data_IF_077028548656
#
_entry.id   IF_077028548656
#
_cell.length_a   1.000
_cell.length_b   1.000
_cell.length_c   1.000
_cell.angle_alpha   90.00
_cell.angle_beta   90.00
_cell.angle_gamma   90.00
#
_symmetry.space_group_name_H-M   'P 1'
#
loop_
_entity.id
_entity.type
_entity.pdbx_description
1 polymer ?
#
# COMPACT_ATOMS: atom_id res chain seq x y z
N UNK A 1 15.67 -28.80 -16.63
CA UNK A 1 16.29 -27.69 -15.61
C UNK A 1 14.57 -27.57 -15.46
N UNK A 2 14.12 -27.45 -13.82
CA UNK A 2 12.83 -27.37 -13.51
C UNK A 2 12.27 -25.78 -14.26
N UNK A 3 11.34 -25.17 -14.28
CA UNK A 3 10.89 -23.93 -14.52
C UNK A 3 10.56 -23.34 -12.86
N UNK A 4 10.68 -22.12 -12.75
CA UNK A 4 10.64 -21.60 -11.20
C UNK A 4 9.09 -22.19 -10.56
N UNK A 5 9.15 -22.44 -9.36
CA UNK A 5 7.95 -22.82 -8.25
C UNK A 5 6.87 -21.34 -8.67
N UNK A 6 5.34 -21.69 -8.80
CA UNK A 6 4.32 -20.87 -8.64
C UNK A 6 4.54 -19.68 -8.04
N UNK A 7 3.98 -18.66 -8.20
CA UNK A 7 4.16 -17.65 -7.46
C UNK A 7 3.96 -17.42 -6.30
N UNK A 8 4.53 -17.59 -4.87
CA UNK A 8 4.52 -17.72 -3.16
C UNK A 8 2.66 -17.03 -2.83
N UNK A 9 1.99 -16.84 -3.17
CA UNK A 9 0.76 -15.91 -2.47
C UNK A 9 0.91 -16.00 -0.92
N UNK A 10 0.22 -15.25 -0.65
CA UNK A 10 0.28 -14.89 0.85
C UNK A 10 -0.30 -16.40 1.65
N UNK A 11 -0.06 -16.63 3.07
CA UNK A 11 -0.59 -17.81 3.62
C UNK A 11 -2.08 -17.89 4.44
N UNK A 12 -2.00 -16.30 5.04
CA UNK A 12 -2.79 -16.27 5.60
C UNK A 12 -3.27 -14.79 5.42
N UNK A 13 -4.60 -14.43 4.98
CA UNK A 13 -5.26 -12.96 5.40
C UNK A 13 -6.65 -13.04 6.61
N UNK A 14 -6.17 -11.95 7.40
CA UNK A 14 -7.24 -11.54 8.13
C UNK A 14 -7.89 -10.35 7.89
N UNK A 15 -9.53 -10.32 7.50
CA UNK A 15 -10.21 -9.35 7.56
C UNK A 15 -10.01 -8.86 8.51
N UNK A 16 -10.29 -7.15 8.59
CA UNK A 16 -10.19 -6.16 9.30
C UNK A 16 -11.81 -5.62 9.12
N UNK A 17 -12.93 -6.21 9.69
CA UNK A 17 -13.91 -5.89 9.21
C UNK A 17 -14.56 -4.53 9.80
N UNK A 18 -14.68 -3.71 10.81
CA UNK A 18 -14.41 -2.72 11.58
C UNK A 18 -13.38 -1.70 11.30
N UNK A 19 -12.61 -1.41 10.21
CA UNK A 19 -11.59 -0.98 10.10
C UNK A 19 -11.75 0.50 9.89
N UNK A 20 -12.55 0.56 8.31
CA UNK A 20 -12.78 1.58 8.35
C UNK A 20 -14.39 2.61 9.05
N UNK A 21 -14.96 1.61 9.81
CA UNK A 21 -15.61 1.88 10.82
C UNK A 21 -15.15 3.01 11.81
N UNK A 22 -14.03 2.13 12.34
CA UNK A 22 -13.19 2.30 13.31
C UNK A 22 -11.95 3.98 12.75
N UNK A 23 -12.11 3.88 11.57
CA UNK A 23 -11.44 5.22 11.08
C UNK A 23 -12.70 6.56 11.23
N UNK A 24 -13.83 6.23 10.77
CA UNK A 24 -14.10 6.92 11.10
C UNK A 24 -14.24 7.86 12.15
N UNK A 25 -14.88 6.70 13.24
CA UNK A 25 -15.21 7.14 14.73
C UNK A 25 -13.83 8.11 15.39
N UNK A 26 -12.56 7.16 14.85
CA UNK A 26 -11.58 7.87 15.89
C UNK A 26 -10.56 9.14 14.95
N UNK A 27 -10.67 9.57 13.87
CA UNK A 27 -10.29 10.39 13.06
C UNK A 27 -8.79 10.09 12.60
N UNK A 28 -8.49 9.11 13.46
CA UNK A 28 -6.75 8.45 12.51
C UNK A 28 -6.92 7.66 12.48
N UNK A 29 -5.52 6.40 12.50
CA UNK A 29 -5.34 5.35 12.99
C UNK A 29 -3.42 5.11 12.18
N UNK A 30 -2.79 5.27 13.30
CA UNK A 30 -1.78 5.07 12.91
C UNK A 30 -1.35 3.38 12.95
N UNK A 31 -0.74 3.28 11.77
CA UNK A 31 -0.21 1.82 11.89
C UNK A 31 0.46 1.11 12.68
N UNK A 32 1.72 1.46 12.69
CA UNK A 32 2.33 0.64 13.98
C UNK A 32 1.53 0.28 15.54
N UNK A 33 0.28 1.34 15.48
CA UNK A 33 -0.28 1.30 17.04
C UNK A 33 -1.33 0.27 16.80
N UNK A 34 -2.07 0.11 15.61
CA UNK A 34 -3.34 -0.96 14.93
C UNK A 34 -1.99 -2.42 15.02
N UNK A 35 -1.41 -2.37 14.67
CA UNK A 35 -0.47 -4.25 14.60
C UNK A 35 0.17 -4.23 15.86
N UNK A 36 -0.03 -3.41 16.61
CA UNK A 36 0.52 -4.05 18.22
C UNK A 36 -0.79 -4.46 18.74
N UNK A 37 -1.60 -3.03 18.64
CA UNK A 37 -3.18 -3.61 19.43
C UNK A 37 -3.29 -5.30 18.38
N UNK A 38 -3.44 -5.41 17.49
CA UNK A 38 -3.93 -6.85 16.77
C UNK A 38 -2.76 -7.63 17.50
N UNK A 39 -1.36 -7.79 17.35
CA UNK A 39 -0.79 -8.59 18.27
C UNK A 39 -0.87 -9.08 19.61
N UNK A 40 -1.61 -8.37 20.72
CA UNK A 40 -1.81 -8.20 21.66
C UNK A 40 -3.40 -8.79 21.91
N UNK A 41 -4.34 -8.81 21.06
CA UNK A 41 -5.19 -9.46 20.57
C UNK A 41 -4.90 -10.95 20.10
N UNK A 42 -4.36 -11.52 19.34
CA UNK A 42 -4.24 -12.34 18.52
C UNK A 42 -3.23 -13.10 18.82
N UNK A 43 -2.07 -12.63 19.45
CA UNK A 43 -0.45 -13.35 19.81
C UNK A 43 0.09 -14.00 18.17
N UNK A 44 -0.02 -12.30 17.33
CA UNK A 44 0.23 -12.61 15.85
C UNK A 44 1.82 -12.92 15.76
N UNK A 45 2.60 -12.36 16.50
CA UNK A 45 4.32 -12.18 16.35
C UNK A 45 4.74 -11.31 15.50
N UNK A 46 4.10 -10.22 15.28
CA UNK A 46 4.25 -9.38 14.44
C UNK A 46 5.01 -8.38 15.33
N UNK A 47 6.07 -7.97 14.05
CA UNK A 47 7.17 -7.05 14.43
C UNK A 47 7.83 -6.01 13.55
N UNK A 48 7.34 -4.74 13.66
CA UNK A 48 7.54 -3.70 13.03
C UNK A 48 8.15 -2.32 13.13
N UNK A 49 9.07 -2.53 12.48
CA UNK A 49 10.37 -1.05 12.68
C UNK A 49 9.75 0.14 11.97
N UNK A 50 9.15 -0.63 10.54
CA UNK A 50 8.70 1.01 9.70
C UNK A 50 7.93 -0.02 8.75
N UNK A 51 7.07 1.12 7.49
CA UNK A 51 6.31 0.46 6.60
C UNK A 51 7.30 0.74 5.09
N UNK A 52 6.38 0.39 4.26
CA UNK A 52 6.54 0.23 2.79
C UNK A 52 5.55 0.75 2.10
N UNK A 53 4.59 1.79 1.70
CA UNK A 53 3.86 2.17 1.19
C UNK A 53 3.87 1.60 0.07
N UNK A 54 2.77 0.90 -0.57
CA UNK A 54 2.55 0.13 -2.09
C UNK A 54 1.46 0.79 -2.70
N UNK A 55 1.78 1.26 -4.21
CA UNK A 55 0.86 2.12 -4.94
C UNK A 55 1.37 1.17 -6.27
N UNK A 56 0.57 0.11 -6.75
CA UNK A 56 1.14 -0.98 -8.09
C UNK A 56 2.05 -0.76 -8.62
N UNK A 57 3.13 -0.74 -7.66
CA UNK A 57 4.53 -1.26 -7.78
C UNK A 57 5.50 0.15 -7.27
N UNK A 58 5.32 1.22 -7.34
CA UNK A 58 5.23 2.49 -6.48
C UNK A 58 5.67 2.23 -5.10
N UNK A 59 6.85 2.33 -4.43
CA UNK A 59 7.20 1.93 -2.84
C UNK A 59 7.70 3.27 -2.44
N UNK A 60 7.28 3.28 -1.12
CA UNK A 60 7.57 4.35 -0.75
C UNK A 60 7.77 4.19 1.28
N UNK A 61 9.33 3.66 1.34
CA UNK A 61 9.56 3.64 3.01
C UNK A 61 9.08 4.65 3.91
N UNK A 62 8.45 4.18 4.93
CA UNK A 62 8.79 5.21 5.66
C UNK A 62 8.16 4.89 7.50
N UNK A 63 8.93 5.77 8.39
CA UNK A 63 9.13 4.78 10.12
C UNK A 63 7.42 4.29 10.36
N UNK A 64 6.08 4.99 10.04
CA UNK A 64 5.18 4.55 10.12
C UNK A 64 3.97 5.33 8.44
N UNK A 65 2.70 5.09 8.92
CA UNK A 65 2.00 5.58 8.12
C UNK A 65 0.00 5.61 9.19
N UNK A 66 -0.26 6.55 9.07
CA UNK A 66 -1.77 6.83 9.74
C UNK A 66 -2.86 7.18 7.85
N UNK A 67 -3.73 6.21 8.32
CA UNK A 67 -4.86 6.25 7.94
C UNK A 67 -5.61 7.51 8.27
N UNK A 68 -6.14 8.17 7.86
CA UNK A 68 -6.72 9.45 8.30
C UNK A 68 -8.65 9.62 7.89
N UNK A 69 -9.44 10.05 8.68
CA UNK A 69 -10.74 9.93 7.82
C UNK A 69 -11.14 11.75 7.72
N UNK A 70 -11.37 11.86 6.14
CA UNK A 70 -11.48 12.86 5.30
C UNK A 70 -13.24 12.80 5.42
N UNK A 71 -13.45 13.35 6.24
CA UNK A 71 -15.35 13.61 6.02
C UNK A 71 -15.31 14.83 5.26
N UNK A 72 -14.63 15.42 4.91
CA UNK A 72 -14.90 16.66 4.05
C UNK A 72 -14.12 16.56 3.01
N UNK A 73 -13.60 15.61 2.19
CA UNK A 73 -12.62 15.12 1.20
C UNK A 73 -12.83 16.26 0.08
N UNK A 74 -12.25 15.33 -1.02
CA UNK A 74 -12.47 16.53 -2.14
C UNK A 74 -13.57 16.46 -2.98
N UNK A 75 -13.59 17.96 -2.94
CA UNK A 75 -14.76 18.16 -3.52
C UNK A 75 -16.38 18.44 -2.73
N UNK A 76 -15.83 18.04 -1.75
CA UNK A 76 -17.13 17.77 -0.52
C UNK A 76 -17.70 16.62 -0.26
N UNK A 77 -16.84 15.12 -0.59
CA UNK A 77 -17.38 14.14 -0.65
C UNK A 77 -17.02 13.31 0.24
N UNK A 78 -17.05 12.55 1.30
CA UNK A 78 -16.41 11.26 2.31
C UNK A 78 -15.22 10.85 1.24
N UNK A 79 -14.52 10.80 1.68
CA UNK A 79 -12.73 10.69 1.42
C UNK A 79 -11.95 9.42 2.78
N UNK A 80 -11.07 9.02 2.63
CA UNK A 80 -9.93 8.88 3.63
C UNK A 80 -8.60 8.87 2.98
N UNK A 81 -7.41 8.66 3.58
CA UNK A 81 -6.25 9.21 3.17
C UNK A 81 -5.04 8.22 4.00
N UNK A 82 -4.01 8.03 3.18
CA UNK A 82 -2.56 7.69 3.90
C UNK A 82 -1.58 8.16 4.00
N UNK A 83 -1.54 8.99 5.17
CA UNK A 83 -0.24 9.71 5.32
C UNK A 83 0.77 8.93 5.73
N UNK A 84 1.85 8.99 5.09
CA UNK A 84 3.27 8.61 5.34
C UNK A 84 4.68 9.38 6.21
N UNK A 85 4.70 8.63 7.17
CA UNK A 85 6.09 9.24 7.23
C UNK A 85 7.41 8.96 7.40
N UNK A 86 7.52 9.14 6.21
CA UNK A 86 8.23 8.98 4.78
C UNK A 86 10.06 8.73 5.54
N UNK A 87 11.12 8.27 5.09
CA UNK A 87 12.45 8.02 5.21
C UNK A 87 12.99 9.23 4.67
N UNK A 88 13.43 10.55 4.89
CA UNK A 88 13.92 11.45 4.34
C UNK A 88 12.91 12.90 4.35
N UNK A 89 13.95 13.80 3.06
CA UNK A 89 12.73 14.98 2.71
C UNK A 89 11.81 14.62 1.60
N UNK A 90 11.05 13.10 1.94
CA UNK A 90 10.15 12.67 1.06
C UNK A 90 8.58 13.28 1.89
N UNK A 91 7.76 13.00 0.95
CA UNK A 91 6.38 13.26 0.99
C UNK A 91 5.43 12.15 0.34
N UNK A 92 4.23 11.51 1.35
CA UNK A 92 3.88 10.67 0.17
C UNK A 92 2.24 10.59 1.19
N UNK A 93 1.58 11.12 0.39
CA UNK A 93 0.42 11.18 0.67
C UNK A 93 -0.92 10.51 -0.58
N UNK A 94 -1.49 9.61 -0.21
CA UNK A 94 -2.65 9.05 -1.05
C UNK A 94 -4.31 9.30 -0.69
N UNK A 95 -4.94 9.69 -0.95
CA UNK A 95 -6.33 9.89 -0.89
C UNK A 95 -7.40 9.47 -1.96
N UNK A 96 -8.58 8.32 -1.11
CA UNK A 96 -9.32 7.35 -1.52
C UNK A 96 -10.61 7.86 -0.87
N UNK A 97 -11.47 7.88 -2.49
CA UNK A 97 -13.16 7.71 -2.66
C UNK A 97 -13.57 6.89 -1.39
N UNK A 98 -14.20 7.63 0.18
CA UNK A 98 -14.79 6.86 0.76
C UNK A 98 -16.52 6.83 0.72
N UNK A 99 -16.90 7.08 -0.70
CA UNK A 99 -18.07 6.45 -1.54
C UNK A 99 -18.48 5.06 -1.53
N UNK A 100 -16.98 4.78 -2.32
CA UNK A 100 -16.87 3.29 -2.34
C UNK A 100 -16.69 2.58 -0.80
N UNK A 101 -17.06 0.65 -1.54
CA UNK A 101 -17.26 -0.27 -0.83
C UNK A 101 -15.93 -0.71 -0.06
N UNK A 102 -15.03 -0.39 1.12
CA UNK A 102 -13.73 -0.57 1.10
C UNK A 102 -13.44 -1.90 2.22
N UNK A 103 -12.61 -2.84 2.20
CA UNK A 103 -12.09 -3.59 2.79
C UNK A 103 -10.91 -3.73 3.33
N UNK A 104 -10.46 -3.92 4.15
CA UNK A 104 -9.17 -4.10 4.86
C UNK A 104 -8.44 -5.73 5.46
N UNK A 105 -7.13 -6.17 5.04
CA UNK A 105 -6.57 -7.15 5.31
C UNK A 105 -5.45 -7.11 5.89
N UNK A 106 -5.20 -8.20 7.07
CA UNK A 106 -3.78 -8.20 7.38
C UNK A 106 -3.62 -9.55 6.54
N UNK A 107 -2.45 -9.42 5.68
CA UNK A 107 -2.24 -10.56 4.90
C UNK A 107 -0.33 -10.85 5.58
N UNK A 108 -0.45 -12.37 5.96
CA UNK A 108 0.80 -12.78 6.12
C UNK A 108 1.91 -13.97 5.62
N UNK A 109 2.76 -13.89 5.77
CA UNK A 109 3.47 -15.14 5.22
C UNK A 109 4.85 -15.06 5.55
N UNK A 110 6.00 -16.41 5.48
CA UNK A 110 6.82 -16.40 5.96
C UNK A 110 7.50 -15.34 6.49
N UNK A 111 8.10 -14.07 7.74
CA UNK A 111 8.79 -12.92 7.66
C UNK A 111 8.44 -12.06 6.88
N UNK A 112 7.33 -11.96 6.22
CA UNK A 112 6.48 -10.59 5.82
C UNK A 112 5.05 -10.72 6.09
N UNK A 113 4.66 -9.54 6.54
CA UNK A 113 3.12 -9.22 6.63
C UNK A 113 2.56 -7.80 6.03
N UNK A 114 1.90 -7.50 5.48
CA UNK A 114 1.07 -6.65 4.99
C UNK A 114 -0.15 -6.10 5.56
N UNK A 115 -0.58 -4.80 5.16
CA UNK A 115 -1.92 -4.25 5.36
C UNK A 115 -2.10 -4.01 3.94
N UNK A 116 -3.07 -4.53 3.04
CA UNK A 116 -3.72 -4.88 2.37
C UNK A 116 -5.25 -4.04 2.01
N UNK A 117 -5.39 -2.77 0.91
CA UNK A 117 -7.05 -2.86 1.17
C UNK A 117 -7.55 -2.52 -0.28
N UNK A 118 -8.84 -2.97 -0.39
CA UNK A 118 -9.23 -3.55 -1.97
C UNK A 118 -11.12 -3.12 -2.01
N UNK A 119 -11.47 -2.17 -2.59
CA UNK A 119 -12.57 -1.96 -3.18
C UNK A 119 -13.36 -2.92 -4.06
N UNK A 120 -15.19 -2.51 -3.79
CA UNK A 120 -15.52 -3.31 -4.61
C UNK A 120 -15.41 -3.16 -6.12
N UNK A 121 -15.05 -2.08 -6.49
CA UNK A 121 -14.96 -1.39 -7.73
C UNK A 121 -14.11 -2.37 -8.08
N UNK A 122 -13.13 -1.95 -7.91
CA UNK A 122 -11.40 -2.63 -8.07
C UNK A 122 -11.58 -3.86 -8.42
N UNK A 123 -12.14 -4.94 -7.06
CA UNK A 123 -12.43 -6.44 -7.49
C UNK A 123 -13.13 -6.42 -8.66
N UNK A 124 -14.39 -6.13 -8.41
CA UNK A 124 -15.16 -6.38 -9.83
C UNK A 124 -14.82 -6.43 -11.37
N UNK A 125 -13.95 -5.07 -10.82
CA UNK A 125 -13.20 -4.89 -12.69
C UNK A 125 -12.08 -5.62 -13.00
N UNK A 126 -11.38 -6.01 -11.73
CA UNK A 126 -9.49 -6.88 -12.03
C UNK A 126 -9.57 -8.10 -12.08
N UNK A 127 -10.74 -8.49 -10.89
CA UNK A 127 -10.19 -10.00 -10.37
C UNK A 127 -11.53 -10.99 -10.34
N UNK A 128 -12.64 -10.22 -10.50
CA UNK A 128 -13.78 -11.24 -10.07
C UNK A 128 -13.75 -12.36 -10.88
N UNK A 129 -13.23 -12.37 -12.22
CA UNK A 129 -12.96 -13.27 -13.49
C UNK A 129 -12.10 -14.26 -13.01
N UNK A 130 -11.43 -14.05 -11.94
CA UNK A 130 -10.15 -15.45 -11.92
C UNK A 130 -10.28 -15.50 -10.33
N UNK A 131 -11.03 -14.55 -9.08
CA UNK A 131 -11.05 -15.01 -7.98
C UNK A 131 -12.62 -14.89 -7.33
N UNK A 132 -12.99 -16.06 -6.37
CA UNK A 132 -14.40 -15.90 -5.68
C UNK A 132 -14.81 -14.88 -4.64
N UNK A 133 -13.86 -14.31 -4.40
CA UNK A 133 -13.40 -13.40 -3.35
C UNK A 133 -12.36 -12.41 -3.22
N UNK A 134 -12.77 -10.96 -2.51
CA UNK A 134 -11.66 -10.03 -2.41
C UNK A 134 -10.24 -10.76 -1.30
N UNK A 135 -10.86 -11.56 -0.25
CA UNK A 135 -10.23 -12.29 0.37
C UNK A 135 -8.76 -13.48 -0.37
N UNK A 136 -9.63 -13.84 -1.73
CA UNK A 136 -9.33 -15.34 -2.10
C UNK A 136 -8.10 -14.15 -3.19
N UNK A 137 -8.45 -13.33 -3.69
CA UNK A 137 -7.71 -12.15 -4.36
C UNK A 137 -6.58 -11.52 -3.73
N UNK A 138 -6.74 -11.18 -2.57
CA UNK A 138 -5.46 -10.50 -1.90
C UNK A 138 -4.75 -11.71 -1.52
N UNK A 139 -5.12 -12.69 -1.12
CA UNK A 139 -4.18 -13.98 -0.40
C UNK A 139 -3.31 -14.39 -2.15
N UNK A 140 -3.82 -14.16 -3.28
CA UNK A 140 -3.08 -14.04 -4.45
C UNK A 140 -2.12 -13.06 -4.50
N UNK A 141 -1.87 -12.12 -3.98
CA UNK A 141 -0.93 -11.18 -4.13
C UNK A 141 -2.12 -9.74 -5.29
N UNK A 142 -3.14 -9.95 -4.92
CA UNK A 142 -4.17 -8.76 -6.34
C UNK A 142 -4.41 -7.97 -5.54
N UNK A 143 -3.75 -6.98 -5.41
CA UNK A 143 -4.19 -5.88 -4.67
C UNK A 143 -3.38 -4.73 -5.07
N UNK A 144 -3.47 -3.51 -5.60
CA UNK A 144 -3.57 -2.35 -6.03
C UNK A 144 -2.73 -1.27 -5.45
N UNK A 145 -3.49 -1.33 -3.41
CA UNK A 145 -2.68 -0.41 -2.55
C UNK A 145 -2.78 -1.36 -0.94
N UNK A 146 -1.00 -1.28 -0.03
CA UNK A 146 -1.08 -1.36 0.83
C UNK A 146 -0.16 -0.76 1.66
N UNK A 147 0.21 -1.85 2.69
CA UNK A 147 1.27 -1.04 3.86
C UNK A 147 2.22 -2.83 4.32
N UNK A 148 3.45 -2.45 3.03
CA UNK A 148 4.30 -3.75 3.78
C UNK A 148 4.99 -3.48 5.37
N UNK A 149 4.77 -4.49 6.19
CA UNK A 149 5.64 -4.16 7.16
C UNK A 149 6.59 -4.62 7.53
N UNK A 150 7.97 -4.47 7.61
CA UNK A 150 9.19 -4.24 8.16
C UNK A 150 9.59 -4.39 9.16
N UNK A 151 10.56 -5.07 9.82
CA UNK A 151 11.79 -4.86 11.23
C UNK A 151 12.91 -5.87 10.77
N UNK A 152 13.74 -4.95 11.63
CA UNK A 152 14.98 -5.78 11.96
C UNK A 152 16.12 -5.15 10.52
N UNK A 153 16.95 -6.19 10.25
CA UNK A 153 17.70 -5.86 8.97
C UNK A 153 16.82 -5.45 7.28
N UNK A 154 15.66 -6.37 7.42
CA UNK A 154 14.77 -5.85 6.36
C UNK A 154 14.23 -4.62 6.40
N UNK A 155 14.24 -4.45 7.66
CA UNK A 155 13.52 -2.33 7.86
C UNK A 155 15.20 -1.88 7.16
N UNK A 156 16.15 -2.01 7.91
CA UNK A 156 17.51 -1.57 7.49
C UNK A 156 17.84 -1.51 6.22
N UNK A 157 17.33 -2.51 5.24
CA UNK A 157 17.94 -2.48 4.21
C UNK A 157 16.80 -1.65 3.63
N UNK A 158 15.51 -1.69 3.55
CA UNK A 158 14.43 -0.25 3.12
C UNK A 158 15.06 1.09 3.09
N UNK A 159 15.53 1.06 4.17
CA UNK A 159 16.16 2.99 4.42
C UNK A 159 17.47 2.74 3.76
N UNK A 160 18.51 1.86 3.61
CA UNK A 160 19.39 1.91 3.06
C UNK A 160 18.64 2.50 1.52
N UNK A 161 18.68 1.43 0.90
CA UNK A 161 17.80 1.78 -0.21
C UNK A 161 16.99 2.88 -0.75
N UNK A 162 16.38 3.92 -0.27
CA UNK A 162 15.77 4.64 -0.71
C UNK A 162 16.74 5.98 -0.08
N UNK A 163 17.68 5.96 0.46
CA UNK A 163 18.55 6.84 1.21
C UNK A 163 19.80 7.25 -0.07
N UNK A 164 19.96 6.10 -1.47
CA UNK A 164 20.81 5.84 -1.75
C UNK A 164 20.07 6.92 -3.26
N UNK A 165 19.04 6.97 -3.23
CA UNK A 165 18.94 8.11 -4.23
C UNK A 165 17.80 9.49 -3.94
N UNK A 166 17.85 10.30 -4.51
CA UNK A 166 17.22 11.59 -4.33
C UNK A 166 15.95 11.37 -5.22
N UNK A 167 15.35 10.18 -5.34
CA UNK A 167 13.96 10.26 -5.45
C UNK A 167 13.00 10.17 -4.61
N UNK A 168 11.81 10.26 -4.96
CA UNK A 168 10.58 10.19 -3.61
C UNK A 168 10.33 9.25 -3.55
N UNK A 169 10.54 7.76 -4.34
CA UNK A 169 10.08 6.45 -4.33
C UNK A 169 10.98 5.67 -5.47
N UNK A 170 11.23 4.20 -4.81
CA UNK A 170 11.37 3.44 -5.87
C UNK A 170 10.56 2.20 -6.52
N UNK A 171 10.67 1.76 -7.41
CA UNK A 171 9.36 0.96 -8.29
C UNK A 171 10.14 -0.49 -8.39
N UNK A 172 8.94 -1.48 -8.24
CA UNK A 172 9.43 -2.89 -7.99
C UNK A 172 8.68 -3.62 -9.23
N UNK A 173 8.82 -4.11 -9.69
CA UNK A 173 8.04 -4.87 -10.76
C UNK A 173 7.38 -6.17 -10.28
N UNK A 174 6.52 -6.90 -10.88
CA UNK A 174 5.82 -7.49 -10.45
C UNK A 174 6.76 -9.41 -10.77
N UNK A 175 7.90 -9.11 -11.29
CA UNK A 175 8.90 -9.79 -11.54
C UNK A 175 9.65 -9.58 -10.51
N UNK A 176 9.71 -9.51 -9.33
CA UNK A 176 10.83 -8.64 -8.21
C UNK A 176 11.31 -7.72 -9.01
N UNK A 177 11.82 -7.41 -9.84
CA UNK A 177 12.71 -6.65 -10.22
C UNK A 177 12.83 -4.71 -9.38
N UNK A 178 13.60 -4.56 -8.99
CA UNK A 178 13.78 -3.50 -8.45
C UNK A 178 14.76 -1.93 -9.52
N UNK A 179 14.15 -0.95 -9.52
CA UNK A 179 14.70 0.09 -10.05
C UNK A 179 14.42 1.40 -8.85
N UNK A 180 15.77 2.00 -8.87
CA UNK A 180 16.54 3.29 -8.06
C UNK A 180 15.85 4.48 -9.03
N UNK A 181 15.09 4.89 -9.39
CA UNK A 181 15.17 6.49 -10.02
C UNK A 181 16.40 7.32 -8.92
N UNK A 182 17.11 7.77 -9.95
CA UNK A 182 18.01 8.65 -9.30
C UNK A 182 17.42 10.16 -9.10
N UNK A 183 16.41 10.39 -9.50
CA UNK A 183 15.83 11.92 -9.37
C UNK A 183 14.19 11.91 -9.30
N UNK A 184 13.74 12.67 -9.04
CA UNK A 184 12.18 12.79 -8.96
C UNK A 184 11.86 13.38 -10.53
N UNK A 185 12.19 13.41 -11.43
CA UNK A 185 11.95 13.86 -12.54
C UNK A 185 11.91 12.35 -13.43
N UNK A 186 13.55 11.65 -13.33
CA UNK A 186 13.52 10.50 -13.47
C UNK A 186 12.45 8.89 -13.14
N UNK A 187 12.17 9.53 -11.57
CA UNK A 187 10.72 8.71 -11.25
C UNK A 187 9.75 9.03 -11.45
N UNK A 188 9.26 10.41 -12.40
CA UNK A 188 7.42 10.59 -12.97
C UNK A 188 8.34 10.14 -14.80
N UNK A 189 9.13 10.02 -15.08
CA UNK A 189 8.97 9.55 -16.35
C UNK A 189 9.20 7.80 -16.44
N UNK A 190 9.73 7.32 -15.26
CA UNK A 190 9.30 5.84 -15.28
C UNK A 190 8.00 5.87 -14.94
N UNK A 191 7.37 6.07 -13.91
CA UNK A 191 5.56 6.26 -13.70
C UNK A 191 4.79 6.57 -15.16
N UNK A 192 5.02 7.88 -15.87
CA UNK A 192 4.45 7.61 -17.05
C UNK A 192 4.80 6.50 -18.35
N UNK A 193 6.36 6.83 -18.24
CA UNK A 193 6.46 5.35 -19.41
C UNK A 193 6.27 3.60 -19.40
N UNK A 194 5.82 3.22 -17.75
CA UNK A 194 5.21 1.49 -16.93
C UNK A 194 4.13 1.57 -17.83
N UNK A 195 3.90 0.44 -17.52
CA UNK A 195 2.28 0.08 -18.00
C UNK A 195 1.59 0.81 -17.68
N UNK A 196 0.27 0.87 -17.79
CA UNK A 196 -1.32 1.69 -17.56
C UNK A 196 -1.15 1.67 -15.93
N UNK A 197 -0.97 0.45 -15.24
CA UNK A 197 -0.85 0.71 -13.76
C UNK A 197 0.00 1.25 -12.77
N UNK A 198 0.80 1.76 -13.55
CA UNK A 198 2.02 2.63 -13.04
C UNK A 198 1.42 4.29 -12.99
N UNK A 199 0.74 4.78 -13.96
CA UNK A 199 0.31 5.69 -14.67
C UNK A 199 -0.53 6.61 -13.36
N UNK A 200 -0.48 6.52 -12.23
CA UNK A 200 -1.53 6.91 -11.15
C UNK A 200 -1.26 8.23 -10.51
N UNK A 201 0.23 8.67 -10.57
CA UNK A 201 0.34 10.09 -10.52
C UNK A 201 0.00 11.12 -11.31
N UNK A 202 -1.08 12.05 -10.22
CA UNK A 202 -1.79 13.55 -10.83
C UNK A 202 -3.28 12.74 -11.59
N UNK A 203 -4.24 12.58 -11.33
CA UNK A 203 -5.61 12.37 -11.56
C UNK A 203 -5.90 11.87 -12.79
N UNK A 204 -4.51 10.53 -13.18
CA UNK A 204 -5.18 10.08 -14.12
C UNK A 204 -5.42 8.42 -14.30
N UNK A 205 -5.48 7.87 -12.65
CA UNK A 205 -5.50 6.95 -12.28
C UNK A 205 -7.10 6.28 -12.73
N UNK A 206 -7.37 5.15 -13.15
CA UNK A 206 -8.83 4.66 -13.31
C UNK A 206 -9.81 5.05 -12.40
N UNK A 207 -10.75 5.37 -12.63
CA UNK A 207 -11.79 5.86 -11.84
C UNK A 207 -12.12 4.46 -10.33
N UNK A 208 -12.40 3.74 -11.04
CA UNK A 208 -12.29 1.94 -10.43
C UNK A 208 -10.95 1.99 -9.51
N UNK A 209 -10.22 2.12 -9.38
CA UNK A 209 -9.26 2.06 -8.22
C UNK A 209 -10.16 2.87 -6.97
N UNK A 210 -10.53 3.84 -6.98
CA UNK A 210 -11.23 4.87 -5.79
C UNK A 210 -9.86 5.80 -5.65
N UNK A 211 -8.72 5.72 -6.34
CA UNK A 211 -7.47 6.60 -6.05
C UNK A 211 -8.10 8.09 -6.75
N UNK A 212 -7.92 8.91 -5.25
CA UNK A 212 -8.85 10.82 -5.92
C UNK A 212 -7.22 11.38 -6.15
N UNK A 213 -6.65 11.14 -5.32
CA UNK A 213 -5.07 12.24 -5.45
C UNK A 213 -4.15 11.14 -4.66
N UNK A 214 -3.06 11.57 -5.67
CA UNK A 214 -1.86 11.06 -5.14
C UNK A 214 -0.45 11.72 -5.36
N UNK A 215 0.23 12.19 -3.89
CA UNK A 215 1.28 13.06 -3.99
C UNK A 215 2.53 12.25 -3.42
N UNK A 216 3.57 12.09 -3.92
CA UNK A 216 4.91 11.54 -3.66
C UNK A 216 5.74 11.86 -4.75
N UNK A 217 6.35 13.16 -3.46
CA UNK A 217 7.87 13.97 -3.57
C UNK A 217 8.79 14.12 -3.01
N UNK A 218 9.77 14.62 -3.35
CA UNK A 218 10.74 14.88 -2.89
C UNK A 218 11.29 16.35 -2.33
N UNK A 219 11.59 17.31 -1.17
CA UNK A 219 11.93 18.59 -0.93
C UNK A 219 13.35 18.95 -1.37
#
# INVERSE_FOLDING_TARGET
MSAPTAPRGWQDAYELPDFFERLEASGGIPVLELLEDLNERSDLGLEADGVVYHDRGIRVPGYNATFVHEPAGARGRPAFSVEVDTVGPRNTWAKFDGTNSWDAYLLRTQGLSAIAWLSDEEYQVEEAEQFSSKQDAVLNGRFSFGLFIHAGDDWDEQVERIQRTDAPAYLQGEDGSVVLPSTQSEFYQYVDSSPTSFRTSGGGAPSYLGLLELEITID
#
